data_IF_991383266831
#
_entry.id   IF_991383266831
#
_cell.length_a   1.000
_cell.length_b   1.000
_cell.length_c   1.000
_cell.angle_alpha   90.00
_cell.angle_beta   90.00
_cell.angle_gamma   90.00
#
_symmetry.space_group_name_H-M   'P 1'
#
loop_
_entity.id
_entity.type
_entity.pdbx_description
1 polymer ?
#
# COMPACT_ATOMS: atom_id res chain seq x y z
N UNK A 1 -31.24 -17.05 5.44
CA UNK A 1 -30.16 -17.42 5.32
C UNK A 1 -29.27 -16.37 5.70
N UNK A 2 -29.58 -16.04 7.06
CA UNK A 2 -28.39 -14.60 7.21
C UNK A 2 -26.88 -14.41 6.79
N UNK A 3 -26.95 -13.68 6.21
CA UNK A 3 -25.56 -12.58 5.64
C UNK A 3 -24.78 -12.23 6.90
N UNK A 4 -23.23 -13.06 7.13
CA UNK A 4 -22.54 -12.35 8.16
C UNK A 4 -22.57 -11.03 7.56
N UNK A 5 -22.32 -9.88 8.90
CA UNK A 5 -22.31 -8.40 8.40
C UNK A 5 -21.46 -8.19 9.40
N UNK A 6 -20.58 -6.94 8.47
CA UNK A 6 -19.58 -6.15 9.57
C UNK A 6 -19.66 -4.93 9.31
N UNK A 7 -19.39 -3.94 10.26
CA UNK A 7 -19.89 -2.82 10.52
C UNK A 7 -18.53 -2.14 10.69
N UNK A 8 -18.31 -1.26 9.69
CA UNK A 8 -17.37 0.14 9.87
C UNK A 8 -17.79 1.84 10.45
N UNK A 9 -17.21 2.72 10.32
CA UNK A 9 -17.16 3.82 10.42
C UNK A 9 -15.97 4.55 9.50
N UNK A 10 -16.25 4.38 8.64
CA UNK A 10 -15.33 5.20 7.38
C UNK A 10 -15.80 6.56 7.32
N UNK A 11 -14.41 7.31 6.64
CA UNK A 11 -14.65 8.75 6.38
C UNK A 11 -14.30 9.12 4.91
N UNK A 12 -14.83 9.71 3.77
CA UNK A 12 -15.07 10.24 2.65
C UNK A 12 -15.00 11.76 2.92
N UNK A 13 -13.86 11.60 1.97
CA UNK A 13 -13.91 13.53 1.33
C UNK A 13 -14.78 13.91 0.65
N UNK A 14 -15.85 14.85 0.70
CA UNK A 14 -16.86 15.59 -0.13
C UNK A 14 -15.98 16.88 -0.93
N UNK A 15 -15.82 16.51 -2.15
CA UNK A 15 -15.00 18.10 -2.99
C UNK A 15 -16.33 18.77 -3.33
N UNK A 16 -17.65 18.98 -3.28
CA UNK A 16 -18.35 19.64 -3.18
C UNK A 16 -18.06 20.53 -2.31
N UNK A 17 -18.23 20.05 -0.76
CA UNK A 17 -18.35 20.86 0.32
C UNK A 17 -17.44 20.61 0.76
N UNK A 18 -15.77 20.58 0.24
CA UNK A 18 -14.33 20.75 0.88
C UNK A 18 -14.37 20.20 2.15
N UNK A 19 -15.06 19.22 2.70
CA UNK A 19 -15.69 18.76 4.16
C UNK A 19 -15.10 17.02 4.21
N UNK A 20 -14.28 16.49 5.45
CA UNK A 20 -14.64 15.23 5.42
C UNK A 20 -15.98 14.91 6.03
N UNK A 21 -16.61 13.76 5.80
CA UNK A 21 -17.81 12.93 5.93
C UNK A 21 -17.65 11.78 6.74
N UNK A 22 -17.86 10.90 7.83
CA UNK A 22 -18.05 9.87 8.81
C UNK A 22 -19.38 9.63 8.16
N UNK A 23 -20.04 8.36 7.49
CA UNK A 23 -20.73 7.15 7.52
C UNK A 23 -20.07 5.93 8.35
N UNK A 24 -21.16 5.38 8.06
CA UNK A 24 -21.41 3.72 8.60
C UNK A 24 -21.12 2.65 7.74
N UNK A 25 -20.32 2.27 7.37
CA UNK A 25 -20.21 1.34 6.23
C UNK A 25 -20.96 -0.54 6.75
N UNK A 26 -21.87 -1.25 5.60
CA UNK A 26 -22.25 -2.33 6.20
C UNK A 26 -21.73 -2.91 5.10
N UNK A 27 -20.53 -4.00 5.52
CA UNK A 27 -20.43 -5.02 4.01
C UNK A 27 -20.69 -6.45 4.86
N UNK A 28 -21.70 -6.90 3.67
CA UNK A 28 -22.62 -8.46 4.14
C UNK A 28 -21.58 -9.29 3.25
N UNK A 29 -21.27 -10.30 3.96
CA UNK A 29 -21.10 -11.64 3.43
C UNK A 29 -21.82 -12.66 3.05
N UNK A 30 -21.98 -12.73 1.68
CA UNK A 30 -23.43 -13.91 1.46
C UNK A 30 -22.42 -14.64 1.07
N UNK A 31 -23.14 -16.01 1.08
CA UNK A 31 -22.49 -18.07 1.44
C UNK A 31 -21.99 -17.61 -0.07
N UNK A 32 -22.69 -17.10 -1.17
CA UNK A 32 -22.19 -17.19 -2.67
C UNK A 32 -22.62 -16.16 -3.17
N UNK A 33 -21.73 -15.55 -4.09
CA UNK A 33 -21.42 -14.58 -4.74
C UNK A 33 -20.17 -13.39 -3.91
N UNK A 34 -20.28 -12.25 -4.44
CA UNK A 34 -19.22 -10.95 -4.25
C UNK A 34 -19.83 -10.83 -2.83
N UNK A 35 -19.09 -9.81 -1.66
CA UNK A 35 -19.41 -9.29 -1.09
C UNK A 35 -20.54 -7.84 -1.58
N UNK A 36 -21.09 -7.49 -0.56
CA UNK A 36 -22.22 -6.46 -0.97
C UNK A 36 -22.06 -5.61 0.26
N UNK A 37 -22.40 -4.37 -0.05
CA UNK A 37 -22.42 -3.16 0.59
C UNK A 37 -23.27 -2.37 1.11
N UNK A 38 -23.32 -1.81 2.08
CA UNK A 38 -24.38 -0.35 1.91
C UNK A 38 -23.85 0.86 2.89
N UNK A 39 -24.17 2.06 2.56
CA UNK A 39 -23.60 2.88 3.46
C UNK A 39 -24.90 4.00 3.86
N UNK A 40 -24.90 4.22 5.43
CA UNK A 40 -25.48 4.92 6.16
C UNK A 40 -25.03 6.60 6.42
N UNK A 41 -25.96 7.45 6.39
CA UNK A 41 -25.31 8.95 7.25
C UNK A 41 -26.00 9.30 8.33
N UNK A 42 -25.18 8.95 9.65
CA UNK A 42 -25.61 8.88 10.71
C UNK A 42 -26.23 10.79 11.03
N UNK A 43 -25.45 11.80 10.46
CA UNK A 43 -25.45 12.68 10.35
C UNK A 43 -27.08 12.81 9.66
N UNK A 44 -27.62 12.78 8.86
CA UNK A 44 -28.66 13.13 7.98
C UNK A 44 -29.64 11.90 8.07
N UNK A 45 -29.60 10.98 9.07
CA UNK A 45 -30.24 10.01 9.09
C UNK A 45 -31.19 9.34 8.22
N UNK A 46 -30.20 8.97 7.47
CA UNK A 46 -30.55 8.17 5.74
C UNK A 46 -29.57 7.35 5.01
N UNK A 47 -30.03 6.47 4.29
CA UNK A 47 -29.25 5.80 3.71
C UNK A 47 -28.50 6.40 2.64
N UNK A 48 -27.49 6.49 2.46
CA UNK A 48 -26.44 7.13 1.44
C UNK A 48 -25.97 5.94 0.17
N UNK A 49 -26.34 4.89 0.57
CA UNK A 49 -25.75 3.54 -0.23
C UNK A 49 -26.44 2.40 -0.58
N UNK A 50 -27.77 2.50 -0.76
CA UNK A 50 -28.35 1.10 -0.72
C UNK A 50 -27.37 -0.29 -0.78
N UNK A 51 -27.69 -1.55 -0.38
CA UNK A 51 -27.32 -2.56 -0.30
C UNK A 51 -26.98 -2.88 -1.85
N UNK A 52 -25.73 -3.15 -2.47
CA UNK A 52 -24.95 -3.26 -3.70
C UNK A 52 -23.87 -4.60 -3.74
N UNK A 53 -23.58 -5.12 -4.83
CA UNK A 53 -22.65 -6.16 -5.10
C UNK A 53 -21.28 -5.52 -4.83
N UNK A 54 -20.40 -5.71 -4.47
CA UNK A 54 -18.72 -4.86 -4.83
C UNK A 54 -17.85 -6.43 -4.86
N UNK A 55 -17.63 -6.89 -6.22
CA UNK A 55 -16.97 -8.18 -6.60
C UNK A 55 -15.39 -7.70 -6.13
N UNK A 56 -14.70 -6.11 -6.23
CA UNK A 56 -13.13 -6.54 -6.07
C UNK A 56 -12.79 -5.89 -4.69
N UNK A 57 -13.84 -5.89 -3.43
CA UNK A 57 -13.99 -5.81 -2.27
C UNK A 57 -13.26 -7.20 -1.40
N UNK A 58 -12.16 -6.98 -0.65
CA UNK A 58 -11.82 -8.67 0.05
C UNK A 58 -12.13 -7.93 1.43
N UNK A 59 -12.88 -8.51 2.23
CA UNK A 59 -12.55 -8.47 4.00
C UNK A 59 -11.65 -8.18 4.82
N UNK A 60 -10.46 -9.27 4.04
CA UNK A 60 -9.10 -8.60 4.36
C UNK A 60 -8.54 -6.99 4.41
N UNK A 61 -9.31 -6.22 3.12
CA UNK A 61 -8.87 -4.90 2.63
C UNK A 61 -9.62 -3.67 3.85
N UNK A 62 -10.42 -4.31 5.07
CA UNK A 62 -11.21 -3.35 5.56
C UNK A 62 -10.02 -3.75 7.23
N UNK A 63 -9.80 -2.80 7.27
CA UNK A 63 -8.83 -2.80 8.33
C UNK A 63 -8.76 -1.27 9.31
N UNK A 64 -8.54 -1.21 10.61
CA UNK A 64 -8.58 0.32 10.90
C UNK A 64 -7.40 0.98 10.34
N UNK A 65 -7.31 2.03 9.82
CA UNK A 65 -6.38 2.65 8.71
C UNK A 65 -6.03 2.73 7.24
N UNK A 66 -7.19 1.44 6.83
CA UNK A 66 -7.27 1.05 5.68
C UNK A 66 -7.69 1.90 4.26
N UNK A 67 -7.66 2.43 3.47
CA UNK A 67 -8.71 3.07 2.17
C UNK A 67 -9.17 1.78 1.61
N UNK A 68 -10.48 2.15 1.21
CA UNK A 68 -11.11 0.94 0.81
C UNK A 68 -12.20 1.90 -0.59
N UNK A 69 -12.19 1.54 -2.11
CA UNK A 69 -12.72 2.06 -3.21
C UNK A 69 -14.14 1.39 -2.85
N UNK A 70 -15.07 1.91 -2.82
CA UNK A 70 -16.57 1.65 -3.27
C UNK A 70 -17.14 2.63 -4.20
N UNK A 71 -17.24 2.18 -4.82
CA UNK A 71 -18.22 2.92 -6.30
C UNK A 71 -17.38 3.79 -6.67
N UNK A 72 -16.22 4.16 -7.16
CA UNK A 72 -15.48 5.34 -6.87
C UNK A 72 -15.08 6.27 -5.91
N UNK A 73 -15.84 5.83 -4.84
CA UNK A 73 -15.26 6.55 -3.23
C UNK A 73 -14.44 6.03 -2.89
N UNK A 74 -13.25 6.41 -2.02
CA UNK A 74 -12.43 6.30 -1.40
C UNK A 74 -12.79 6.71 -0.47
N UNK A 75 -13.06 5.65 0.46
CA UNK A 75 -13.15 5.32 2.04
C UNK A 75 -12.17 4.67 3.05
N UNK A 76 -11.81 5.81 3.82
CA UNK A 76 -10.92 5.25 4.96
C UNK A 76 -11.55 4.83 6.10
N UNK A 77 -10.99 3.44 6.32
CA UNK A 77 -11.96 2.83 7.62
C UNK A 77 -11.14 3.68 8.77
N UNK A 78 -12.05 3.80 9.47
CA UNK A 78 -11.82 4.93 10.39
C UNK A 78 -12.17 4.07 12.38
N UNK A 79 -13.01 3.00 11.87
CA UNK A 79 -12.86 1.92 13.16
C UNK A 79 -13.80 1.10 13.18
N UNK A 80 -13.94 -0.39 13.61
CA UNK A 80 -14.97 -0.66 13.44
C UNK A 80 -16.06 -0.47 14.33
N UNK A 81 -17.46 -0.35 13.89
CA UNK A 81 -19.06 -0.21 14.31
C UNK A 81 -19.15 -0.78 15.75
N UNK A 82 -18.50 -1.40 15.63
CA UNK A 82 -18.80 -2.89 16.85
C UNK A 82 -18.07 -3.85 17.31
N UNK A 83 -18.09 -4.68 18.34
CA UNK A 83 -17.37 -5.44 19.18
C UNK A 83 -17.47 -6.90 18.48
N UNK A 84 -17.92 -7.58 17.95
CA UNK A 84 -18.31 -8.50 17.13
C UNK A 84 -17.37 -8.29 15.76
N UNK A 85 -17.37 -7.61 15.16
CA UNK A 85 -16.37 -7.54 13.51
C UNK A 85 -15.78 -6.75 14.19
N UNK A 86 -15.18 -6.56 15.21
CA UNK A 86 -13.51 -6.49 15.85
C UNK A 86 -12.85 -7.69 16.27
N UNK A 87 -13.93 -8.56 16.76
CA UNK A 87 -13.07 -10.07 17.45
C UNK A 87 -13.62 -10.77 16.26
N UNK A 88 -14.40 -10.84 15.31
CA UNK A 88 -14.09 -11.69 14.00
C UNK A 88 -12.59 -10.96 13.51
N UNK A 89 -12.29 -9.66 13.16
CA UNK A 89 -11.43 -9.35 11.91
C UNK A 89 -10.00 -9.46 12.59
N UNK A 90 -10.48 -9.26 13.57
CA UNK A 90 -8.54 -8.32 14.55
C UNK A 90 -8.15 -9.97 15.33
N UNK A 91 -9.12 -11.23 15.71
CA UNK A 91 -8.38 -12.39 16.25
C UNK A 91 -7.52 -12.98 15.98
N UNK A 92 -7.06 -13.46 15.19
CA UNK A 92 -6.29 -13.72 13.99
C UNK A 92 -4.70 -13.20 13.86
N UNK A 93 -5.45 -11.39 13.47
CA UNK A 93 -4.36 -10.66 12.60
C UNK A 93 -3.13 -10.20 13.79
N UNK A 94 -2.13 -10.56 12.97
CA UNK A 94 -1.24 -10.25 13.61
C UNK A 94 -0.34 -9.54 12.45
N UNK A 95 1.01 -8.71 13.13
CA UNK A 95 2.30 -8.05 12.49
C UNK A 95 3.14 -8.55 13.09
N UNK A 96 4.00 -8.72 11.72
CA UNK A 96 5.52 -8.42 11.87
C UNK A 96 6.38 -7.67 11.36
N UNK A 97 7.62 -7.40 12.10
CA UNK A 97 8.28 -6.56 11.59
C UNK A 97 10.19 -7.39 11.22
N UNK A 98 10.44 -7.18 9.60
CA UNK A 98 11.53 -7.49 9.40
C UNK A 98 12.75 -6.42 8.53
N UNK A 99 13.99 -6.57 9.30
CA UNK A 99 14.75 -6.18 8.43
C UNK A 99 15.93 -6.56 7.28
N UNK A 100 15.05 -6.38 6.28
CA UNK A 100 16.13 -7.57 5.02
C UNK A 100 17.54 -6.90 4.95
N UNK A 101 18.26 -7.88 4.92
CA UNK A 101 20.20 -7.26 5.06
C UNK A 101 20.16 -7.06 3.54
N UNK A 102 21.69 -6.86 3.31
CA UNK A 102 21.98 -6.53 1.89
C UNK A 102 21.81 -7.49 1.13
N UNK A 103 22.40 -8.82 1.54
CA UNK A 103 21.80 -10.70 0.75
C UNK A 103 20.59 -10.29 0.18
N UNK A 104 19.97 -10.16 0.60
CA UNK A 104 18.14 -10.15 0.05
C UNK A 104 17.97 -9.33 -1.06
N UNK A 105 18.75 -8.32 -0.93
CA UNK A 105 18.64 -6.94 -2.33
C UNK A 105 18.28 -7.96 -3.58
N UNK A 106 19.54 -8.36 -3.98
CA UNK A 106 19.60 -8.95 -5.62
C UNK A 106 17.49 -9.91 -5.83
N UNK A 107 16.89 -10.30 -4.55
CA UNK A 107 16.21 -11.01 -4.77
C UNK A 107 14.69 -10.21 -4.35
N UNK A 108 15.06 -8.83 -3.78
CA UNK A 108 13.86 -8.13 -3.12
C UNK A 108 12.50 -8.43 -4.23
N UNK A 109 12.59 -8.05 -5.19
CA UNK A 109 11.22 -8.33 -6.32
C UNK A 109 10.48 -9.54 -6.08
N UNK A 110 11.41 -10.48 -5.58
CA UNK A 110 10.88 -12.25 -5.61
C UNK A 110 10.59 -11.85 -4.22
N UNK A 111 11.29 -11.85 -2.85
CA UNK A 111 10.50 -11.60 -1.56
C UNK A 111 9.30 -10.86 -1.70
N UNK A 112 9.36 -9.70 -1.88
CA UNK A 112 8.18 -9.17 -2.01
C UNK A 112 6.98 -9.96 -2.63
N UNK A 113 6.90 -10.54 -3.89
CA UNK A 113 5.81 -11.22 -5.09
C UNK A 113 5.77 -11.95 -3.69
N UNK A 114 6.60 -13.37 -3.16
CA UNK A 114 6.46 -14.09 -2.32
C UNK A 114 5.24 -13.93 -1.29
N UNK A 115 6.14 -12.91 -0.36
CA UNK A 115 5.30 -12.36 0.91
C UNK A 115 3.24 -11.88 0.25
N UNK A 116 3.24 -11.44 -0.32
CA UNK A 116 1.88 -10.72 -1.34
C UNK A 116 1.19 -12.34 -1.49
N UNK A 117 1.42 -13.25 -2.47
CA UNK A 117 0.95 -14.46 -2.83
C UNK A 117 0.84 -15.34 -1.65
N UNK A 118 1.67 -15.00 -0.78
CA UNK A 118 1.58 -16.02 0.79
C UNK A 118 0.72 -15.57 1.96
N UNK A 119 -0.34 -14.49 1.74
CA UNK A 119 -1.28 -13.65 1.86
C UNK A 119 -0.52 -12.55 3.27
N UNK A 120 0.11 -12.27 3.15
CA UNK A 120 0.58 -11.13 3.87
C UNK A 120 0.50 -9.64 2.87
N UNK A 121 0.23 -8.64 3.37
CA UNK A 121 0.36 -7.43 3.52
C UNK A 121 1.08 -6.64 4.25
N UNK A 122 2.21 -6.28 2.78
CA UNK A 122 2.82 -4.85 3.30
C UNK A 122 2.38 -3.73 3.70
N UNK A 123 2.38 -3.44 5.09
CA UNK A 123 1.92 -2.23 5.61
C UNK A 123 3.12 -0.62 5.93
N UNK A 124 4.24 -1.04 6.15
CA UNK A 124 5.18 -0.34 6.00
C UNK A 124 6.65 -0.61 5.24
N UNK A 125 7.09 0.02 4.15
CA UNK A 125 8.44 -0.23 3.85
C UNK A 125 9.14 0.83 3.49
N UNK A 126 10.25 0.50 4.14
CA UNK A 126 11.44 1.74 3.86
C UNK A 126 12.85 1.28 3.72
N UNK A 127 14.03 1.60 2.78
CA UNK A 127 15.11 1.53 2.99
C UNK A 127 15.65 2.24 3.68
N UNK A 128 16.65 2.62 4.60
CA UNK A 128 16.79 2.79 5.33
C UNK A 128 18.62 2.51 6.02
N UNK A 129 19.64 3.47 6.48
CA UNK A 129 20.84 3.22 6.86
C UNK A 129 21.10 2.97 8.65
N UNK A 130 21.22 1.53 8.62
CA UNK A 130 21.28 1.29 10.47
C UNK A 130 22.71 0.30 10.68
N UNK A 131 23.49 1.20 10.12
CA UNK A 131 25.00 0.84 10.19
C UNK A 131 25.53 0.32 8.65
N UNK A 132 24.77 0.33 7.72
CA UNK A 132 24.28 -0.19 6.21
C UNK A 132 23.07 -0.46 5.63
N UNK A 133 23.21 -0.19 4.28
CA UNK A 133 21.71 -0.28 4.14
C UNK A 133 20.78 -1.45 4.61
N UNK A 134 19.57 -1.30 4.99
CA UNK A 134 18.83 -2.48 5.21
C UNK A 134 16.79 -2.28 4.51
N UNK A 135 16.39 -3.11 4.38
CA UNK A 135 14.84 -2.41 4.26
C UNK A 135 14.37 -2.81 5.66
N UNK A 136 13.46 -1.78 5.77
CA UNK A 136 12.59 -2.45 7.08
C UNK A 136 11.30 -2.75 6.41
N UNK A 137 10.98 -3.52 7.09
CA UNK A 137 9.28 -4.42 6.42
C UNK A 137 8.66 -4.63 7.21
N UNK A 138 7.19 -3.83 7.34
CA UNK A 138 6.29 -3.98 8.69
C UNK A 138 5.21 -4.86 7.54
N UNK A 139 4.83 -6.44 8.25
CA UNK A 139 3.87 -7.04 7.18
C UNK A 139 2.73 -7.06 7.79
N UNK A 140 1.40 -7.66 7.60
CA UNK A 140 0.46 -8.40 8.33
C UNK A 140 -0.48 -8.94 7.64
N UNK A 141 -0.86 -9.82 8.35
CA UNK A 141 -2.04 -11.29 8.06
C UNK A 141 -2.54 -11.64 9.21
N UNK A 142 -3.16 -13.12 9.25
CA UNK A 142 -3.86 -14.38 9.76
C UNK A 142 -2.42 -14.82 9.81
N UNK A 143 -2.23 -14.81 11.42
CA UNK A 143 -1.03 -15.22 11.57
C UNK A 143 0.27 -15.29 10.91
N UNK A 144 0.85 -14.02 10.68
CA UNK A 144 1.59 -13.71 9.91
C UNK A 144 2.70 -14.09 10.44
N UNK A 145 3.47 -14.82 11.21
CA UNK A 145 4.74 -15.46 11.91
C UNK A 145 4.72 -16.63 10.80
N UNK A 146 3.27 -17.43 10.78
CA UNK A 146 3.37 -18.84 9.82
C UNK A 146 3.65 -18.59 8.54
N UNK A 147 2.48 -17.36 7.58
CA UNK A 147 2.44 -16.93 6.54
C UNK A 147 3.88 -16.27 6.00
N UNK A 148 4.84 -15.91 6.95
CA UNK A 148 6.09 -15.20 6.72
C UNK A 148 6.92 -16.54 6.64
N UNK A 149 6.95 -17.27 7.56
CA UNK A 149 7.65 -18.48 7.58
C UNK A 149 7.62 -19.77 6.00
N UNK A 150 6.57 -19.29 5.93
CA UNK A 150 6.22 -20.33 4.47
C UNK A 150 6.79 -18.89 3.22
N UNK A 151 6.50 -17.63 2.98
CA UNK A 151 6.77 -17.61 2.17
C UNK A 151 8.14 -17.19 1.86
N UNK A 152 8.77 -16.97 3.16
CA UNK A 152 10.16 -16.71 3.07
C UNK A 152 11.02 -17.72 3.30
N UNK A 153 10.95 -18.46 3.67
CA UNK A 153 11.70 -20.04 4.76
C UNK A 153 13.20 -20.64 4.07
N UNK A 154 12.68 -20.49 2.49
CA UNK A 154 13.87 -20.62 1.93
C UNK A 154 14.93 -19.97 1.33
N UNK A 155 14.83 -18.59 2.10
CA UNK A 155 15.85 -17.87 2.05
C UNK A 155 16.65 -17.66 3.04
N UNK A 156 18.13 -17.29 2.52
CA UNK A 156 19.23 -17.75 3.73
C UNK A 156 19.29 -16.57 4.81
N UNK A 157 18.86 -17.35 5.97
CA UNK A 157 18.98 -16.99 7.43
C UNK A 157 19.56 -15.27 7.64
N UNK A 158 20.56 -15.44 6.92
CA UNK A 158 21.05 -13.76 6.79
C UNK A 158 20.98 -12.97 6.25
N UNK A 159 19.50 -12.98 5.54
CA UNK A 159 18.83 -12.11 4.61
C UNK A 159 17.71 -11.55 5.46
N UNK A 160 17.21 -11.70 6.74
CA UNK A 160 16.55 -11.15 7.27
C UNK A 160 16.72 -11.06 8.92
N UNK A 161 16.10 -10.06 9.66
CA UNK A 161 16.45 -9.99 10.99
C UNK A 161 14.83 -9.51 11.65
N UNK A 162 14.14 -10.41 12.23
CA UNK A 162 13.25 -10.15 12.89
C UNK A 162 13.54 -8.48 14.00
N UNK A 163 12.22 -7.56 13.71
CA UNK A 163 12.56 -6.35 14.51
C UNK A 163 11.72 -6.91 15.97
N UNK A 164 11.85 -6.07 17.04
CA UNK A 164 11.00 -6.70 18.57
C UNK A 164 10.25 -5.38 18.34
N UNK A 165 8.89 -6.16 18.59
CA UNK A 165 7.20 -5.16 18.60
C UNK A 165 7.74 -3.35 18.77
N UNK A 166 8.77 -3.01 20.23
CA UNK A 166 8.71 -1.78 20.60
C UNK A 166 9.87 -1.05 19.48
N UNK A 167 10.39 -1.82 18.69
CA UNK A 167 11.62 -0.93 18.06
C UNK A 167 11.18 -0.86 16.83
N UNK A 168 9.89 -1.17 16.15
CA UNK A 168 8.95 -0.79 15.02
C UNK A 168 9.34 0.16 14.22
N UNK A 169 8.23 1.30 15.10
CA UNK A 169 8.24 2.29 14.56
C UNK A 169 9.14 3.31 14.37
N UNK A 170 9.98 3.22 15.24
CA UNK A 170 11.48 3.88 14.77
C UNK A 170 11.86 3.90 13.19
N UNK A 171 12.12 2.40 12.57
CA UNK A 171 12.52 2.34 11.37
C UNK A 171 11.69 3.85 10.60
N UNK A 172 10.30 3.62 10.38
CA UNK A 172 9.56 4.14 9.35
C UNK A 172 9.57 5.96 10.20
N UNK A 173 9.80 6.17 11.33
CA UNK A 173 9.70 7.66 11.78
C UNK A 173 10.99 8.26 12.11
N UNK A 174 11.81 7.68 12.49
CA UNK A 174 12.55 8.71 13.39
C UNK A 174 14.13 8.65 12.12
N UNK A 175 13.71 9.62 10.89
CA UNK A 175 15.21 9.91 10.16
C UNK A 175 16.27 10.16 10.91
N UNK A 176 16.73 10.62 11.83
CA UNK A 176 17.80 11.04 12.39
C UNK A 176 18.44 9.95 12.51
N UNK A 177 17.41 9.21 13.21
CA UNK A 177 18.24 7.00 13.94
C UNK A 177 18.67 6.34 12.46
N UNK A 178 17.60 6.57 12.01
CA UNK A 178 17.62 5.81 10.14
C UNK A 178 17.26 7.01 9.47
N UNK A 179 18.43 7.47 8.96
CA UNK A 179 18.55 8.04 7.87
C UNK A 179 18.22 7.57 6.69
N UNK A 180 17.41 8.40 5.22
CA UNK A 180 17.66 7.62 4.01
C UNK A 180 18.59 7.21 3.49
N UNK A 181 18.83 6.47 2.58
CA UNK A 181 19.64 5.72 2.07
C UNK A 181 20.27 6.20 0.55
N UNK A 182 19.48 7.37 0.06
CA UNK A 182 19.32 8.08 -1.23
C UNK A 182 20.30 8.26 -1.65
N UNK A 183 21.53 8.43 -2.62
CA UNK A 183 22.36 8.83 -3.02
C UNK A 183 22.56 10.01 -3.57
N UNK A 184 21.55 10.44 -4.98
CA UNK A 184 21.18 11.61 -5.17
C UNK A 184 21.93 11.96 -6.39
N UNK A 185 23.05 11.15 -7.02
CA UNK A 185 23.63 10.61 -7.71
C UNK A 185 23.00 9.99 -9.52
N UNK A 186 23.26 9.96 -10.63
CA UNK A 186 22.74 9.57 -11.57
C UNK A 186 21.77 9.21 -11.02
N UNK A 187 20.53 9.47 -11.18
CA UNK A 187 19.56 8.88 -10.04
C UNK A 187 18.15 9.49 -10.88
N UNK A 188 16.98 9.10 -10.42
CA UNK A 188 15.83 9.13 -10.91
C UNK A 188 14.84 8.49 -10.33
N UNK A 189 13.40 9.57 -9.79
CA UNK A 189 12.53 8.88 -9.03
C UNK A 189 11.68 7.99 -9.96
N UNK A 190 11.59 6.46 -9.29
CA UNK A 190 9.94 5.79 -10.27
C UNK A 190 9.18 5.82 -8.64
N UNK A 191 7.99 6.11 -9.07
CA UNK A 191 6.28 5.97 -8.18
C UNK A 191 5.98 4.18 -8.73
N UNK A 192 6.00 3.56 -7.67
CA UNK A 192 5.00 2.51 -7.91
C UNK A 192 3.59 2.78 -7.73
N UNK A 193 2.69 3.64 -7.61
CA UNK A 193 1.07 3.87 -7.64
C UNK A 193 0.61 3.27 -6.95
N UNK A 194 -0.48 3.89 -5.99
CA UNK A 194 -1.76 2.93 -5.01
C UNK A 194 -2.15 1.35 -6.08
N UNK A 195 -2.45 1.59 -7.33
CA UNK A 195 -3.45 0.49 -8.17
C UNK A 195 -2.10 -0.79 -7.98
N UNK A 196 -1.42 -0.05 -8.83
CA UNK A 196 -0.17 -1.25 -8.58
C UNK A 196 0.53 -2.07 -7.41
N UNK A 197 0.50 -1.22 -6.31
CA UNK A 197 0.63 -1.65 -5.20
C UNK A 197 -0.97 -2.62 -4.92
N UNK A 198 -1.53 -2.08 -4.61
CA UNK A 198 -2.78 -2.85 -4.16
C UNK A 198 -2.84 -4.34 -5.24
N UNK A 199 -2.92 -4.22 -6.10
CA UNK A 199 -2.87 -5.14 -7.17
C UNK A 199 -1.88 -5.85 -6.97
N UNK A 200 -0.80 -6.30 -6.12
CA UNK A 200 0.38 -7.23 -5.62
C UNK A 200 1.39 -6.62 -6.63
N UNK A 201 1.57 -5.47 -7.73
CA UNK A 201 2.90 -6.03 -8.20
C UNK A 201 3.87 -5.17 -8.31
N UNK A 202 3.92 -4.93 -7.20
CA UNK A 202 5.22 -3.93 -6.46
C UNK A 202 6.59 -5.35 -6.48
N UNK A 203 6.15 -6.35 -6.05
CA UNK A 203 7.60 -7.52 -6.32
C UNK A 203 8.00 -7.43 -8.18
N UNK A 204 7.07 -7.90 -8.79
CA UNK A 204 7.33 -7.62 -10.19
C UNK A 204 7.70 -6.55 -10.95
N UNK A 205 7.42 -5.30 -10.29
CA UNK A 205 7.89 -4.41 -10.86
C UNK A 205 9.76 -4.08 -9.92
N UNK A 206 9.59 -4.41 -9.43
CA UNK A 206 11.09 -4.05 -8.50
C UNK A 206 12.15 -4.94 -9.53
N UNK A 207 11.74 -6.07 -9.32
CA UNK A 207 12.39 -7.56 -9.90
C UNK A 207 12.49 -7.03 -11.52
N UNK A 208 11.38 -6.05 -12.35
CA UNK A 208 11.82 -5.69 -13.64
C UNK A 208 13.28 -4.07 -13.63
N UNK A 209 13.45 -3.60 -12.61
CA UNK A 209 14.17 -2.80 -12.44
C UNK A 209 15.49 -3.61 -12.28
N UNK A 210 15.13 -3.95 -10.62
CA UNK A 210 16.59 -4.32 -10.88
C UNK A 210 17.47 -5.66 -11.76
N UNK A 211 16.19 -6.64 -12.57
CA UNK A 211 16.77 -7.06 -14.33
C UNK A 211 16.99 -6.04 -15.21
N UNK A 212 17.20 -5.13 -15.26
CA UNK A 212 16.85 -4.52 -16.24
C UNK A 212 18.32 -3.66 -16.29
N UNK A 213 19.45 -3.76 -14.86
CA UNK A 213 20.45 -3.49 -14.66
C UNK A 213 20.23 -2.48 -13.85
N UNK A 214 19.12 -1.68 -12.86
CA UNK A 214 19.12 -0.65 -12.43
C UNK A 214 19.57 -0.68 -10.90
N UNK A 215 19.87 0.33 -10.17
CA UNK A 215 19.75 -0.14 -8.45
C UNK A 215 19.04 0.77 -8.23
N UNK A 216 18.59 0.14 -6.77
CA UNK A 216 17.22 0.57 -6.31
C UNK A 216 18.40 1.35 -4.93
N UNK A 217 18.61 2.39 -4.45
CA UNK A 217 19.39 3.03 -3.34
C UNK A 217 18.75 3.82 -2.48
N UNK A 218 17.56 4.03 -2.80
CA UNK A 218 16.38 4.58 -1.61
C UNK A 218 14.65 4.16 -2.22
N UNK A 219 14.08 3.58 -0.89
CA UNK A 219 13.28 3.30 -1.14
C UNK A 219 11.98 3.65 0.14
N UNK A 220 10.83 4.56 -0.25
CA UNK A 220 9.78 4.69 0.95
C UNK A 220 8.73 4.24 0.56
N UNK A 221 7.66 4.12 0.96
CA UNK A 221 6.08 3.66 1.63
C UNK A 221 5.49 4.78 1.85
N UNK A 222 5.00 5.77 1.35
CA UNK A 222 4.08 6.80 2.02
C UNK A 222 2.70 7.04 1.26
N UNK A 223 2.08 8.01 2.02
CA UNK A 223 0.36 8.01 1.69
C UNK A 223 0.72 9.94 1.32
N UNK A 224 0.89 10.12 0.51
CA UNK A 224 0.43 11.65 -0.56
C UNK A 224 -0.99 11.91 0.46
N UNK A 225 -0.90 13.57 0.65
CA UNK A 225 -1.96 13.94 1.03
C UNK A 225 -2.72 14.45 -0.56
N UNK A 226 -3.76 15.07 -0.73
CA UNK A 226 -4.34 15.67 -1.38
C UNK A 226 -3.32 16.49 -2.38
N UNK A 227 -3.31 17.56 -1.13
CA UNK A 227 -2.28 19.16 -1.75
C UNK A 227 -0.70 18.35 -2.55
N UNK A 228 0.04 17.76 -1.47
CA UNK A 228 1.28 17.21 -1.72
C UNK A 228 1.47 16.07 -3.11
N UNK A 229 0.36 15.62 -3.60
CA UNK A 229 -0.12 15.03 -5.19
C UNK A 229 -0.75 15.92 -5.24
N UNK A 230 -0.67 16.90 -5.55
CA UNK A 230 -1.60 18.22 -6.73
C UNK A 230 0.01 18.94 -6.90
N UNK A 231 1.25 19.22 -5.33
CA UNK A 231 2.23 19.86 -6.24
C UNK A 231 2.78 18.84 -6.71
N UNK A 232 3.37 17.63 -6.36
CA UNK A 232 3.93 16.73 -7.10
C UNK A 232 3.57 16.83 -8.32
N UNK A 233 2.58 16.68 -9.04
CA UNK A 233 2.00 16.57 -10.50
C UNK A 233 1.83 17.53 -10.83
N UNK A 234 2.03 18.50 -10.50
CA UNK A 234 1.52 20.37 -11.17
C UNK A 234 2.32 20.76 -12.30
N UNK A 235 3.42 20.00 -12.97
CA UNK A 235 4.09 20.00 -13.77
C UNK A 235 3.39 19.16 -14.82
N UNK A 236 2.48 18.43 -15.19
CA UNK A 236 1.61 17.71 -15.77
C UNK A 236 0.03 18.75 -16.01
N UNK A 237 -0.26 19.22 -15.48
CA UNK A 237 -1.29 20.64 -15.38
C UNK A 237 -1.64 20.78 -16.71
N UNK A 238 -2.69 20.69 -17.50
CA UNK A 238 -2.88 21.08 -19.14
C UNK A 238 -1.96 20.52 -19.94
N UNK A 239 -1.11 19.33 -19.56
CA UNK A 239 -0.27 18.46 -20.43
C UNK A 239 -0.96 17.17 -20.86
N UNK A 240 -1.94 16.90 -19.39
CA UNK A 240 -1.93 15.14 -19.73
C UNK A 240 -3.91 15.38 -19.15
N UNK A 241 -4.80 15.16 -20.37
CA UNK A 241 -6.04 15.20 -19.73
C UNK A 241 -6.75 14.62 -18.75
N UNK A 242 -6.25 13.83 -18.46
CA UNK A 242 -6.76 13.53 -16.68
C UNK A 242 -5.66 13.88 -15.29
N UNK A 243 -5.05 14.94 -15.02
CA UNK A 243 -4.58 15.29 -14.27
C UNK A 243 -4.86 15.59 -13.23
N UNK A 244 -6.73 15.66 -13.11
CA UNK A 244 -7.54 15.95 -11.24
C UNK A 244 -7.61 14.11 -11.05
N UNK A 245 -7.89 13.17 -11.84
CA UNK A 245 -8.15 11.72 -11.59
C UNK A 245 -6.76 11.17 -11.53
N UNK A 246 -5.48 11.39 -12.12
CA UNK A 246 -3.94 11.38 -11.16
C UNK A 246 -3.96 11.61 -10.17
N UNK A 247 -3.96 12.68 -10.12
CA UNK A 247 -3.56 13.41 -8.27
C UNK A 247 -5.11 12.94 -7.41
N UNK A 248 -5.98 12.32 -7.58
CA UNK A 248 -6.95 11.32 -7.02
C UNK A 248 -6.71 10.36 -6.71
N UNK A 249 -6.02 9.74 -7.90
CA UNK A 249 -5.15 7.89 -7.71
C UNK A 249 -3.63 8.10 -6.96
N UNK A 250 -3.34 8.96 -6.74
CA UNK A 250 -2.41 9.17 -5.88
C UNK A 250 -2.49 9.48 -4.94
N UNK A 251 -3.36 10.55 -4.34
CA UNK A 251 -3.45 10.91 -2.69
C UNK A 251 -4.89 9.52 -2.32
N UNK A 252 -5.52 8.33 -2.81
CA UNK A 252 -6.24 7.81 -2.28
C UNK A 252 -5.45 6.97 -1.05
N UNK A 253 -4.63 5.96 -1.31
CA UNK A 253 -4.02 4.79 -1.01
C UNK A 253 -2.28 5.21 -0.51
N UNK A 254 -1.90 4.39 -0.15
CA UNK A 254 0.24 4.20 0.14
C UNK A 254 0.50 4.24 -1.18
N UNK A 255 1.44 4.55 -1.93
CA UNK A 255 2.59 4.77 -2.30
C UNK A 255 4.37 4.52 -2.25
N UNK A 256 4.66 3.58 -3.21
CA UNK A 256 6.49 3.28 -3.21
C UNK A 256 6.79 3.46 -4.03
N UNK A 257 7.53 4.66 -3.62
CA UNK A 257 8.51 5.75 -4.07
C UNK A 257 10.08 5.05 -4.19
N UNK A 258 10.72 5.55 -5.22
CA UNK A 258 11.85 4.45 -5.59
C UNK A 258 12.69 5.25 -5.77
N UNK A 259 13.93 5.96 -5.40
CA UNK A 259 15.62 6.20 -5.65
C UNK A 259 15.85 5.04 -6.78
N UNK A 260 16.31 5.25 -7.74
CA UNK A 260 16.30 4.46 -8.80
C UNK A 260 17.98 5.04 -9.68
N UNK A 261 19.36 4.63 -9.64
CA UNK A 261 20.12 4.40 -9.95
C UNK A 261 20.73 3.77 -11.03
N UNK A 262 21.74 4.34 -11.97
CA UNK A 262 22.51 3.64 -13.15
C UNK A 262 24.00 4.69 -13.51
N UNK A 263 24.87 4.31 -13.41
CA UNK A 263 26.20 4.88 -14.02
C UNK A 263 26.09 6.29 -15.12
N UNK A 264 25.40 5.39 -15.83
CA UNK A 264 24.67 6.22 -17.02
C UNK A 264 23.41 6.27 -17.43
N UNK A 265 22.79 7.51 -17.74
CA UNK A 265 21.42 7.31 -18.34
C UNK A 265 20.21 6.91 -17.38
N UNK A 266 20.24 6.89 -16.15
CA UNK A 266 18.81 6.51 -15.07
C UNK A 266 18.06 6.75 -15.78
N UNK A 267 17.53 8.10 -16.43
CA UNK A 267 16.13 8.62 -16.66
C UNK A 267 15.43 7.81 -17.72
N UNK A 268 16.48 7.56 -18.76
CA UNK A 268 16.65 7.24 -20.36
C UNK A 268 15.65 5.56 -20.51
N UNK A 269 17.19 4.72 -19.56
CA UNK A 269 16.65 3.38 -19.12
C UNK A 269 15.11 3.21 -18.31
N UNK A 270 14.91 3.86 -17.58
CA UNK A 270 13.87 3.75 -16.62
C UNK A 270 12.39 3.76 -17.34
N UNK A 271 12.70 4.90 -18.58
CA UNK A 271 11.45 5.40 -19.49
C UNK A 271 11.59 4.58 -20.79
N UNK A 272 12.65 3.78 -20.81
CA UNK A 272 12.39 2.33 -21.69
C UNK A 272 11.83 1.78 -21.16
N UNK A 273 11.90 1.09 -19.74
CA UNK A 273 11.91 0.35 -19.03
C UNK A 273 9.96 0.29 -19.12
N UNK A 274 9.56 1.77 -18.91
CA UNK A 274 8.18 2.09 -18.12
C UNK A 274 7.24 1.86 -20.06
N UNK A 275 7.77 1.92 -20.92
CA UNK A 275 7.60 1.88 -22.29
C UNK A 275 6.57 3.60 -22.27
N UNK A 276 5.52 3.65 -23.31
CA UNK A 276 4.81 5.20 -23.55
C UNK A 276 4.03 5.20 -22.26
N UNK A 277 3.69 6.89 -22.22
CA UNK A 277 2.84 7.32 -21.49
C UNK A 277 1.35 6.58 -21.67
N UNK A 278 0.98 6.08 -22.73
CA UNK A 278 -0.36 5.97 -23.06
C UNK A 278 -0.55 4.17 -23.09
N UNK A 279 -1.48 3.18 -22.57
CA UNK A 279 -1.54 2.57 -22.50
C UNK A 279 -1.92 1.76 -23.59
N UNK A 280 -2.83 2.52 -24.38
CA UNK A 280 -4.15 1.92 -25.12
C UNK A 280 -3.70 2.98 -26.58
N UNK A 281 -2.22 2.72 -26.93
CA UNK A 281 -2.02 2.87 -28.31
C UNK A 281 -1.17 2.08 -28.95
#
# INVERSE_FOLDING_TARGET
MDSENFGFVVEWYDSQADLMREYQLTVFKPHKGPLEVAMYDPKAHRSFLKRMPIPDLKIEDLTVGSTVTVYARHLKVKAYADAHTRSALESKRTSLAMLLQPPAFPRLGQIMSSIESGGLKIKKFRLVNDGGPVVALEVMGDDADLLWSQSCGNLPKASFKQVSRGEIEPYFTNKERFPCTAAFDHCTLCIIRPHALKAGKAGEIIAAIQNAGLEISAAEMLHLQHAEAAELLDVYKGVVPYHKEMVDGMSIAPMLALEVRAEDAAVEKLRELCGPYDVDM
#
